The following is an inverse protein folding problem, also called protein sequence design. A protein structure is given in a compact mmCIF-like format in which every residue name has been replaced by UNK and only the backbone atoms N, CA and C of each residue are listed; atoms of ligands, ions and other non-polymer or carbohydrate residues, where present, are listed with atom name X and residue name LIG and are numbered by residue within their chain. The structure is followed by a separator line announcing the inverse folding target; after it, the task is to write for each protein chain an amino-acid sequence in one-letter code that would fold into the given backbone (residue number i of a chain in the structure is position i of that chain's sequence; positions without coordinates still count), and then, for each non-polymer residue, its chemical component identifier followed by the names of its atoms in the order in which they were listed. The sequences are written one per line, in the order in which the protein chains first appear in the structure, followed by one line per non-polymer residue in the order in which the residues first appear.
data_IF_857166829996
#
_entry.id   IF_857166829996
#
_cell.length_a   1.000
_cell.length_b   1.000
_cell.length_c   1.000
_cell.angle_alpha   90.00
_cell.angle_beta   90.00
_cell.angle_gamma   90.00
#
_symmetry.space_group_name_H-M   'P 1'
#
loop_
_entity.id
_entity.type
_entity.pdbx_description
1 polymer ?
#
# COMPACT_ATOMS: atom_id res chain seq x y z
N UNK A 1 19.71 17.27 -4.05
CA UNK A 1 18.11 17.26 -4.75
C UNK A 1 17.15 17.59 -4.07
N UNK A 2 16.06 18.13 -3.32
CA UNK A 2 15.71 18.23 -2.09
C UNK A 2 13.98 17.63 -2.71
N UNK A 3 13.77 16.23 -1.75
CA UNK A 3 12.64 15.35 -2.41
C UNK A 3 11.33 16.18 -2.24
N UNK A 4 11.02 17.10 -1.15
CA UNK A 4 10.09 18.28 -1.06
C UNK A 4 9.97 18.96 -2.43
N UNK A 5 11.32 19.24 -2.92
CA UNK A 5 10.61 19.98 -4.36
C UNK A 5 9.83 19.54 -5.69
N UNK A 6 10.39 18.21 -5.22
CA UNK A 6 9.58 17.32 -6.47
C UNK A 6 8.04 17.19 -5.80
N UNK A 7 8.24 16.76 -4.71
CA UNK A 7 6.71 16.41 -4.33
C UNK A 7 5.87 16.88 -3.87
N UNK A 8 6.06 18.58 -3.93
CA UNK A 8 4.97 19.70 -4.34
C UNK A 8 4.42 19.71 -5.75
N UNK A 9 4.86 19.99 -6.38
CA UNK A 9 4.33 19.61 -7.94
C UNK A 9 2.79 18.72 -8.08
N UNK A 10 3.68 17.61 -7.78
CA UNK A 10 2.90 16.24 -7.63
C UNK A 10 1.21 16.24 -6.72
N UNK A 11 1.49 16.53 -5.88
CA UNK A 11 0.93 16.24 -4.85
C UNK A 11 -0.50 18.25 -5.13
N UNK A 12 0.17 18.88 -5.36
CA UNK A 12 -0.71 20.25 -6.06
C UNK A 12 -1.51 19.93 -7.20
N UNK A 13 -1.05 18.83 -8.32
CA UNK A 13 -1.48 18.00 -9.40
C UNK A 13 -2.51 17.47 -9.01
N UNK A 14 -2.64 16.62 -7.58
CA UNK A 14 -3.51 15.42 -7.53
C UNK A 14 -4.47 16.14 -6.21
N UNK A 15 -4.44 17.67 -6.33
CA UNK A 15 -5.11 18.47 -5.29
C UNK A 15 -6.42 19.14 -5.81
N UNK A 16 -6.43 19.28 -7.41
CA UNK A 16 -7.11 20.15 -7.83
C UNK A 16 -7.79 19.61 -9.76
N UNK A 17 -8.79 20.10 -9.43
CA UNK A 17 -9.19 19.72 -11.11
C UNK A 17 -9.35 18.13 -11.65
N UNK A 18 -8.57 17.84 -13.06
CA UNK A 18 -8.56 16.77 -13.37
C UNK A 18 -7.73 15.68 -12.13
N UNK A 19 -6.81 15.65 -12.26
CA UNK A 19 -5.70 15.36 -10.99
C UNK A 19 -6.66 15.00 -9.50
N UNK A 20 -7.09 15.71 -9.13
CA UNK A 20 -8.34 15.44 -8.01
C UNK A 20 -9.16 14.00 -7.89
N UNK A 21 -10.04 14.02 -9.39
CA UNK A 21 -11.12 13.11 -10.06
C UNK A 21 -9.87 11.88 -9.69
N UNK A 22 -8.92 11.70 -10.91
CA UNK A 22 -7.90 10.66 -10.86
C UNK A 22 -7.66 10.18 -9.60
N UNK A 23 -7.19 10.60 -8.92
CA UNK A 23 -6.79 10.53 -7.47
C UNK A 23 -8.04 9.96 -6.75
N UNK A 24 -9.28 10.14 -6.86
CA UNK A 24 -10.40 10.00 -6.49
C UNK A 24 -10.89 8.59 -7.12
N UNK A 25 -10.82 8.08 -7.97
CA UNK A 25 -10.66 7.04 -8.72
C UNK A 25 -9.96 5.88 -8.54
N UNK A 26 -8.76 5.73 -8.76
CA UNK A 26 -7.66 5.25 -7.94
C UNK A 26 -7.72 4.89 -6.24
N UNK A 27 -7.75 6.06 -5.56
CA UNK A 27 -8.84 5.64 -4.40
C UNK A 27 -10.03 4.34 -4.11
N UNK A 28 -10.83 4.97 -5.14
CA UNK A 28 -11.80 3.99 -5.35
C UNK A 28 -11.73 2.70 -6.08
N UNK A 29 -10.83 2.38 -6.34
CA UNK A 29 -10.78 1.43 -6.59
C UNK A 29 -9.47 0.36 -5.72
N UNK A 30 -8.54 1.20 -5.20
CA UNK A 30 -8.03 0.63 -3.91
C UNK A 30 -8.94 0.09 -2.85
N UNK A 31 -9.71 0.81 -2.86
CA UNK A 31 -10.79 0.94 -1.57
C UNK A 31 -11.56 -1.17 -2.01
N UNK A 32 -11.67 -0.63 -3.18
CA UNK A 32 -12.74 -1.76 -3.79
C UNK A 32 -11.85 -3.26 -4.03
N UNK A 33 -10.65 -3.35 -3.95
CA UNK A 33 -9.76 -3.92 -4.04
C UNK A 33 -9.56 -4.90 -2.82
N UNK A 34 -8.93 -4.17 -1.76
CA UNK A 34 -8.41 -3.77 -0.56
C UNK A 34 -9.49 -2.80 0.67
N UNK A 35 -10.72 -4.12 0.57
CA UNK A 35 -11.53 -3.50 1.37
C UNK A 35 -10.77 -2.85 2.88
N UNK A 36 -11.58 -2.00 3.37
CA UNK A 36 -11.22 -1.81 4.85
C UNK A 36 -11.15 -3.01 5.90
N UNK A 37 -12.48 -3.51 5.78
CA UNK A 37 -12.39 -4.62 6.48
C UNK A 37 -11.93 -6.40 6.25
N UNK A 38 -10.89 -5.59 5.61
CA UNK A 38 -10.09 -7.30 4.68
C UNK A 38 -9.71 -7.94 5.92
N UNK A 39 -9.52 -9.33 5.93
CA UNK A 39 -8.44 -10.01 6.70
C UNK A 39 -7.10 -9.39 6.80
N UNK A 40 -6.84 -9.42 8.53
CA UNK A 40 -5.75 -9.07 8.56
C UNK A 40 -4.51 -9.49 8.38
N UNK A 41 -3.61 -8.75 7.51
CA UNK A 41 -2.26 -9.37 6.96
C UNK A 41 -1.72 -10.42 7.94
N UNK A 42 -1.56 -11.76 6.97
CA UNK A 42 -1.53 -13.26 7.79
C UNK A 42 0.47 -13.11 7.62
N UNK A 43 1.21 -13.02 8.17
CA UNK A 43 2.51 -13.20 8.61
C UNK A 43 2.49 -14.75 8.09
N UNK A 44 2.44 -15.27 6.54
CA UNK A 44 2.92 -16.57 6.24
C UNK A 44 4.26 -16.89 6.77
N UNK A 45 4.26 -17.92 7.22
CA UNK A 45 5.43 -18.49 7.93
C UNK A 45 6.70 -18.92 6.81
N UNK A 46 7.44 -18.13 6.15
CA UNK A 46 8.43 -18.40 5.15
C UNK A 46 9.19 -19.73 6.45
N UNK A 47 9.27 -20.74 5.33
CA UNK A 47 9.83 -22.54 6.24
C UNK A 47 11.10 -22.22 7.26
N UNK A 48 11.77 -20.81 7.23
CA UNK A 48 12.70 -20.56 8.17
C UNK A 48 12.62 -20.65 9.28
N UNK A 49 11.84 -21.19 9.96
CA UNK A 49 11.60 -21.83 11.51
C UNK A 49 11.14 -23.66 11.76
N UNK A 50 11.68 -24.48 10.72
CA UNK A 50 11.74 -25.26 11.09
C UNK A 50 12.22 -25.66 12.41
N UNK A 51 11.47 -26.23 13.71
CA UNK A 51 12.45 -26.70 14.91
C UNK A 51 13.33 -28.09 14.22
N UNK A 52 14.43 -28.22 14.27
CA UNK A 52 14.88 -29.62 13.89
C UNK A 52 14.28 -30.80 14.48
N UNK A 53 13.84 -31.34 14.12
CA UNK A 53 13.70 -32.89 14.84
C UNK A 53 14.60 -33.18 15.29
N UNK A 54 13.99 -33.13 16.89
CA UNK A 54 15.27 -33.78 18.13
C UNK A 54 15.25 -35.31 18.06
N UNK A 55 16.08 -35.35 17.50
CA UNK A 55 16.59 -36.77 17.46
C UNK A 55 16.40 -37.42 18.84
N UNK A 56 15.39 -38.43 18.77
CA UNK A 56 15.64 -39.56 20.22
C UNK A 56 16.54 -39.76 20.93
#
# INVERSE_FOLDING_TARGET
MNLDAVLEPILKFFSDGIGAIIANIAKAIYHFLYPANADAATTNPTPSTAPKPVEK
#
